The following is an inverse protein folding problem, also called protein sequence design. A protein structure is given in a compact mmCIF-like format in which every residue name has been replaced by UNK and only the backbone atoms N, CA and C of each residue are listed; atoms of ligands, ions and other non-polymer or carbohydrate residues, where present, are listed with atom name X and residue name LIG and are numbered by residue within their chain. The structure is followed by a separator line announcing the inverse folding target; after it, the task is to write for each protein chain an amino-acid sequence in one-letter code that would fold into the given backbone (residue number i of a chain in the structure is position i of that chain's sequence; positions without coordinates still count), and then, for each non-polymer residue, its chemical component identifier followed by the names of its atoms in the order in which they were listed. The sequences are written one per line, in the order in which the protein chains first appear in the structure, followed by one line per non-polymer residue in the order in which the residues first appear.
data_IF_369996807763
#
_entry.id   IF_369996807763
#
_cell.length_a   1.000
_cell.length_b   1.000
_cell.length_c   1.000
_cell.angle_alpha   90.00
_cell.angle_beta   90.00
_cell.angle_gamma   90.00
#
_symmetry.space_group_name_H-M   'P 1'
#
loop_
_entity.id
_entity.type
_entity.pdbx_description
1 polymer ?
#
# COMPACT_ATOMS: atom_id res chain seq x y z
N UNK A 1 3.97 -15.21 -20.09
CA UNK A 1 2.94 -14.59 -19.60
C UNK A 1 2.41 -14.35 -18.25
N UNK A 2 2.74 -15.34 -17.37
CA UNK A 2 1.45 -15.37 -16.11
C UNK A 2 2.68 -14.74 -15.18
N UNK A 3 4.02 -15.23 -15.23
CA UNK A 3 5.33 -14.63 -14.28
C UNK A 3 5.25 -12.91 -14.48
N UNK A 4 4.83 -12.56 -16.03
CA UNK A 4 5.29 -11.37 -16.03
C UNK A 4 4.26 -10.48 -15.69
N UNK A 5 3.10 -11.11 -15.81
CA UNK A 5 1.57 -10.27 -15.16
C UNK A 5 1.81 -10.12 -13.61
N UNK A 6 2.39 -11.13 -12.74
CA UNK A 6 2.74 -10.40 -11.40
C UNK A 6 3.71 -10.11 -10.88
N UNK A 7 4.51 -9.76 -11.95
CA UNK A 7 5.62 -8.85 -11.53
C UNK A 7 5.57 -7.55 -11.68
N UNK A 8 4.11 -7.26 -12.74
CA UNK A 8 3.67 -6.14 -12.88
C UNK A 8 2.82 -5.55 -12.03
N UNK A 9 1.66 -6.53 -11.38
CA UNK A 9 0.84 -6.83 -9.93
C UNK A 9 1.44 -5.78 -9.36
N UNK A 10 2.59 -6.75 -9.18
CA UNK A 10 3.36 -6.11 -7.43
C UNK A 10 4.16 -4.92 -7.74
N UNK A 11 4.86 -4.53 -8.80
CA UNK A 11 5.16 -3.07 -9.10
C UNK A 11 4.26 -2.50 -8.58
N UNK A 12 3.23 -2.37 -9.64
CA UNK A 12 1.83 -1.43 -9.86
C UNK A 12 1.39 -1.14 -8.26
N UNK A 13 1.31 -2.24 -7.79
CA UNK A 13 0.48 -2.03 -6.17
C UNK A 13 1.56 -1.29 -5.42
N UNK A 14 3.22 -1.91 -5.67
CA UNK A 14 3.81 -0.67 -4.76
C UNK A 14 4.17 0.57 -4.81
N UNK A 15 4.00 0.88 -6.16
CA UNK A 15 4.42 2.29 -6.55
C UNK A 15 3.03 2.76 -6.20
N UNK A 16 2.10 2.42 -6.32
CA UNK A 16 0.32 2.67 -6.04
C UNK A 16 0.34 3.28 -3.94
N UNK A 17 0.73 2.30 -3.30
CA UNK A 17 1.00 1.99 -1.76
C UNK A 17 1.89 3.22 -1.57
N UNK A 18 3.27 2.84 -2.09
CA UNK A 18 4.40 3.88 -1.54
C UNK A 18 3.86 5.69 -1.98
N UNK A 19 3.51 5.42 -3.28
CA UNK A 19 3.21 7.15 -3.25
C UNK A 19 2.05 7.83 -2.29
N UNK A 20 1.62 6.52 -2.11
CA UNK A 20 0.37 7.36 -1.13
C UNK A 20 0.52 7.17 -0.21
N UNK A 21 1.66 6.30 0.71
CA UNK A 21 1.61 6.39 1.89
C UNK A 21 2.72 7.29 2.40
N UNK A 22 3.69 7.99 1.57
CA UNK A 22 4.69 8.98 1.73
C UNK A 22 4.10 10.55 1.64
N UNK A 23 2.94 10.87 0.22
CA UNK A 23 2.46 11.45 0.06
C UNK A 23 1.32 11.98 1.68
N UNK A 24 0.17 11.20 2.16
CA UNK A 24 -0.32 10.88 3.07
C UNK A 24 0.41 11.22 4.27
N UNK A 25 1.54 10.65 4.60
CA UNK A 25 2.61 11.37 6.03
C UNK A 25 3.13 12.94 5.55
N UNK A 26 3.17 13.23 4.10
CA UNK A 26 3.61 14.52 3.69
C UNK A 26 3.03 15.77 4.02
N UNK A 27 1.15 15.43 3.77
CA UNK A 27 -0.05 16.48 4.12
C UNK A 27 -0.48 16.36 5.23
N UNK A 28 -0.22 15.18 6.25
CA UNK A 28 -0.72 15.22 7.02
C UNK A 28 -0.17 15.88 8.62
N UNK A 29 1.13 16.27 7.96
CA UNK A 29 1.79 17.74 8.74
C UNK A 29 2.20 18.90 8.51
N UNK A 30 1.27 19.00 7.20
CA UNK A 30 1.46 20.90 6.87
C UNK A 30 0.26 21.27 7.19
N UNK A 31 -0.72 21.30 8.34
CA UNK A 31 -1.36 22.03 9.39
C UNK A 31 -0.32 22.89 10.35
N UNK A 32 -0.76 24.16 10.39
CA UNK A 32 -0.27 24.47 12.00
C UNK A 32 -0.55 24.11 12.85
N UNK A 33 0.30 23.63 13.89
CA UNK A 33 0.10 23.21 15.21
C UNK A 33 0.04 21.08 14.40
N UNK A 34 0.04 20.95 13.22
CA UNK A 34 0.05 19.14 13.13
C UNK A 34 1.29 18.62 12.96
N UNK A 35 1.52 17.29 13.17
CA UNK A 35 2.01 16.59 13.62
C UNK A 35 1.88 15.19 12.61
N UNK A 36 2.81 14.90 11.47
CA UNK A 36 3.11 13.70 10.74
C UNK A 36 2.00 12.34 11.44
N UNK A 37 1.52 12.05 10.99
CA UNK A 37 0.54 10.78 10.81
C UNK A 37 1.52 9.51 10.53
N UNK A 38 2.58 9.11 11.72
CA UNK A 38 3.30 8.23 11.30
C UNK A 38 2.35 6.60 10.60
N UNK A 39 1.04 6.47 11.10
CA UNK A 39 0.67 5.33 10.91
C UNK A 39 0.15 5.09 9.12
N UNK A 40 0.47 6.25 8.47
CA UNK A 40 0.09 6.05 7.23
C UNK A 40 1.10 5.27 6.39
N UNK A 41 2.50 5.53 6.96
CA UNK A 41 3.70 4.71 6.43
C UNK A 41 3.61 3.45 6.47
N UNK A 42 2.98 3.29 7.87
CA UNK A 42 2.30 1.70 7.74
C UNK A 42 2.00 0.65 7.29
N UNK A 43 1.23 1.63 6.16
CA UNK A 43 0.62 0.85 4.75
C UNK A 43 1.82 0.31 3.72
N UNK A 44 2.60 0.90 3.65
CA UNK A 44 3.69 0.34 2.90
C UNK A 44 4.60 -0.38 3.56
N UNK A 45 4.97 -0.23 4.99
CA UNK A 45 5.37 -1.72 6.00
C UNK A 45 4.43 -3.05 5.49
N UNK A 46 2.99 -3.08 5.54
CA UNK A 46 2.13 -4.28 5.23
C UNK A 46 2.45 -4.58 3.93
N UNK A 47 2.19 -4.11 2.91
CA UNK A 47 2.46 -3.96 1.26
C UNK A 47 4.25 -4.68 1.46
N UNK A 48 5.30 -3.96 1.96
CA UNK A 48 6.56 -4.96 1.76
C UNK A 48 6.29 -6.37 2.29
N UNK A 49 6.10 -6.57 3.83
CA UNK A 49 5.52 -7.98 4.49
C UNK A 49 4.58 -8.53 3.37
N UNK A 50 3.97 -8.18 2.66
CA UNK A 50 3.26 -9.37 1.77
C UNK A 50 4.06 -9.65 0.60
N UNK A 51 4.58 -8.99 0.42
CA UNK A 51 5.24 -8.51 -1.33
C UNK A 51 6.89 -9.75 -0.58
N UNK A 52 7.32 -9.64 0.99
CA UNK A 52 8.44 -10.71 1.19
C UNK A 52 8.19 -12.35 0.91
N UNK A 53 6.54 -11.84 1.59
CA UNK A 53 5.78 -13.60 1.98
C UNK A 53 5.86 -14.22 0.44
N UNK A 54 5.31 -13.55 -0.14
CA UNK A 54 5.35 -14.05 -1.81
C UNK A 54 6.28 -14.57 -2.20
N UNK A 55 7.94 -14.19 -2.10
CA UNK A 55 9.02 -15.06 -2.33
C UNK A 55 9.01 -16.25 -1.51
N UNK A 56 8.73 -16.55 -0.99
CA UNK A 56 8.40 -18.04 -0.76
C UNK A 56 7.10 -18.74 -1.29
N UNK A 57 7.37 -20.19 -1.44
CA UNK A 57 6.68 -20.65 -2.17
C UNK A 57 5.33 -21.30 -1.49
N UNK A 58 5.71 -21.53 -0.17
CA UNK A 58 4.75 -21.72 0.87
C UNK A 58 4.04 -20.18 1.45
N UNK A 59 4.68 -19.37 1.28
CA UNK A 59 3.96 -18.20 2.00
C UNK A 59 3.02 -17.15 0.60
N UNK A 60 3.36 -18.00 -0.75
CA UNK A 60 2.62 -16.56 -1.94
C UNK A 60 1.12 -16.20 -1.70
N UNK A 61 0.45 -17.13 -1.29
CA UNK A 61 -1.02 -17.14 -1.46
C UNK A 61 -1.16 -15.89 -0.68
N UNK A 62 -0.79 -15.72 1.18
CA UNK A 62 -0.72 -14.92 2.05
C UNK A 62 0.17 -14.03 1.85
N UNK A 63 0.49 -13.79 1.39
CA UNK A 63 1.85 -12.46 0.46
C UNK A 63 0.69 -11.84 -0.19
N UNK A 64 0.10 -12.47 -1.41
CA UNK A 64 -0.12 -11.87 -2.18
C UNK A 64 -1.39 -11.34 -1.54
N UNK A 65 -2.85 -12.26 -0.39
CA UNK A 65 -3.81 -11.27 0.19
C UNK A 65 -3.14 -10.27 0.83
N UNK A 66 -1.94 -10.01 1.73
CA UNK A 66 -1.34 -8.81 2.25
C UNK A 66 -0.90 -7.86 1.56
N UNK A 67 -0.53 -8.22 0.68
CA UNK A 67 -0.07 -7.11 -0.86
C UNK A 67 -1.44 -6.55 -0.97
N UNK A 68 -2.03 -7.14 -1.17
CA UNK A 68 -3.80 -5.94 -1.34
C UNK A 68 -4.07 -5.58 -0.61
N UNK A 69 -4.00 -5.59 0.70
CA UNK A 69 -4.98 -4.94 1.94
C UNK A 69 -4.68 -3.54 1.61
N UNK A 70 -3.46 -3.15 1.64
CA UNK A 70 -3.03 -2.06 1.66
C UNK A 70 -3.79 -0.75 0.15
N UNK A 71 -4.17 -1.56 -0.43
CA UNK A 71 -4.32 -1.39 -1.58
C UNK A 71 -6.19 -1.31 -1.85
N UNK A 72 -6.64 -2.35 -1.34
CA UNK A 72 -7.72 -2.15 -0.75
C UNK A 72 -8.19 -0.71 0.06
N UNK A 73 -7.67 -0.53 0.89
CA UNK A 73 -7.32 0.58 2.17
C UNK A 73 -7.57 2.27 1.43
N UNK A 74 -6.64 2.06 0.97
CA UNK A 74 -6.45 3.54 -0.18
C UNK A 74 -7.56 4.02 -0.99
N UNK A 75 -7.68 2.34 -1.68
CA UNK A 75 -9.65 2.99 -3.03
C UNK A 75 -10.27 3.17 -1.89
N UNK A 76 -10.29 2.45 -1.10
CA UNK A 76 -11.71 2.74 -0.02
C UNK A 76 -11.92 4.31 1.06
N UNK A 77 -10.73 4.93 0.99
CA UNK A 77 -10.59 5.96 1.46
C UNK A 77 -10.82 7.40 0.32
N UNK A 78 -10.25 7.10 -1.13
CA UNK A 78 -10.84 7.94 -2.16
C UNK A 78 -12.11 7.73 -2.37
N UNK A 79 -12.61 6.47 -2.67
CA UNK A 79 -13.93 6.24 -2.45
C UNK A 79 -14.84 7.08 -1.91
N UNK A 80 -14.77 7.19 -0.41
CA UNK A 80 -15.08 7.51 0.63
C UNK A 80 -15.67 9.35 0.49
N UNK A 81 -14.02 9.52 -0.01
CA UNK A 81 -13.45 11.01 -0.04
C UNK A 81 -14.59 11.82 -1.38
N UNK A 82 -14.71 10.82 -2.41
CA UNK A 82 -15.24 11.16 -3.27
C UNK A 82 -17.01 11.24 -3.47
N UNK A 83 -17.59 10.68 -2.63
CA UNK A 83 -18.91 10.15 -2.32
C UNK A 83 -19.46 11.45 -1.24
N UNK A 84 -18.35 12.13 -0.69
CA UNK A 84 -18.39 13.65 0.23
C UNK A 84 -18.63 14.41 -0.41
#
# INVERSE_FOLDING_TARGET
MKRIIWIAVNLLSGVFVIINSVVGFGISGMGEGSTNNFMILGLAAIWAIGLVLQLKKKGRAIGLLITFIPVMFIVYIYLKASMM
#
